data_IF_525470583121
#
_entry.id   IF_525470583121
#
_cell.length_a   1.000
_cell.length_b   1.000
_cell.length_c   1.000
_cell.angle_alpha   90.00
_cell.angle_beta   90.00
_cell.angle_gamma   90.00
#
_symmetry.space_group_name_H-M   'P 1'
#
loop_
_entity.id
_entity.type
_entity.pdbx_description
1 polymer ?
#
# COMPACT_ATOMS: atom_id res chain seq x y z
N UNK A 1 -53.82 21.71 14.37
CA UNK A 1 -52.79 21.79 15.08
C UNK A 1 -52.05 20.70 15.53
N UNK A 2 -52.57 18.68 15.32
CA UNK A 2 -51.35 18.15 16.65
C UNK A 2 -50.85 17.35 14.68
N UNK A 3 -51.04 17.69 13.57
CA UNK A 3 -50.09 16.89 12.26
C UNK A 3 -48.82 17.59 12.21
N UNK A 4 -48.57 19.09 12.49
CA UNK A 4 -47.44 19.65 12.04
C UNK A 4 -46.20 19.42 13.68
N UNK A 5 -46.87 19.02 14.68
CA UNK A 5 -45.99 18.80 15.50
C UNK A 5 -45.52 17.22 15.96
N UNK A 6 -46.00 15.83 15.30
CA UNK A 6 -45.72 14.97 14.99
C UNK A 6 -44.65 14.71 13.46
N UNK A 7 -45.08 15.47 12.98
CA UNK A 7 -43.73 15.68 11.60
C UNK A 7 -42.65 16.30 12.17
N UNK A 8 -42.67 17.30 12.59
CA UNK A 8 -41.48 17.87 13.44
C UNK A 8 -40.73 16.90 14.23
N UNK A 9 -41.21 15.85 15.20
CA UNK A 9 -40.67 14.72 16.06
C UNK A 9 -40.23 13.74 14.94
N UNK A 10 -40.64 13.63 14.10
CA UNK A 10 -40.14 12.44 13.20
C UNK A 10 -39.20 13.13 12.54
N UNK A 11 -38.68 14.37 11.84
CA UNK A 11 -37.67 14.30 11.59
C UNK A 11 -36.57 14.73 12.79
N UNK A 12 -37.22 15.14 13.34
CA UNK A 12 -35.70 15.92 14.75
C UNK A 12 -35.49 14.16 15.06
N UNK A 13 -35.88 12.84 15.01
CA UNK A 13 -35.66 11.47 15.44
C UNK A 13 -34.87 10.78 14.32
N UNK A 14 -35.01 11.20 13.17
CA UNK A 14 -34.32 10.80 11.84
C UNK A 14 -32.72 11.75 12.02
N UNK A 15 -32.74 13.12 12.11
CA UNK A 15 -31.71 13.54 12.17
C UNK A 15 -30.80 13.11 13.15
N UNK A 16 -30.97 12.70 14.55
CA UNK A 16 -30.39 12.18 15.41
C UNK A 16 -29.95 10.70 15.05
N UNK A 17 -30.31 9.58 14.83
CA UNK A 17 -30.56 8.08 14.28
C UNK A 17 -29.22 8.80 13.47
N UNK A 18 -28.95 9.52 12.36
CA UNK A 18 -27.89 9.88 11.36
C UNK A 18 -26.68 9.88 12.26
N UNK A 19 -26.64 11.23 13.05
CA UNK A 19 -25.04 11.67 13.75
C UNK A 19 -24.87 10.17 14.46
N UNK A 20 -25.74 9.18 14.75
CA UNK A 20 -24.77 8.07 15.90
C UNK A 20 -24.30 7.39 15.01
N UNK A 21 -24.53 6.86 13.67
CA UNK A 21 -24.27 6.23 12.83
C UNK A 21 -22.96 6.60 12.26
N UNK A 22 -22.52 7.80 12.21
CA UNK A 22 -21.11 8.30 12.07
C UNK A 22 -20.24 7.87 12.35
N UNK A 23 -20.86 8.00 14.32
CA UNK A 23 -19.42 7.99 15.15
C UNK A 23 -18.96 6.46 15.27
N UNK A 24 -19.93 5.62 14.86
CA UNK A 24 -19.23 4.04 15.49
C UNK A 24 -18.60 3.55 13.76
N UNK A 25 -18.15 4.48 12.98
CA UNK A 25 -17.52 4.01 12.29
C UNK A 25 -16.10 3.75 12.49
N UNK A 26 -15.31 2.59 12.68
CA UNK A 26 -14.11 2.29 13.00
C UNK A 26 -13.05 3.01 11.99
N UNK A 27 -12.44 4.44 12.61
CA UNK A 27 -11.39 4.83 12.21
C UNK A 27 -10.32 4.13 11.63
N UNK A 28 -10.20 3.29 11.43
CA UNK A 28 -9.04 2.24 10.52
C UNK A 28 -8.40 3.10 9.70
N UNK A 29 -7.50 3.77 10.73
CA UNK A 29 -6.40 4.72 9.99
C UNK A 29 -5.58 3.67 10.32
N UNK A 30 -5.20 3.24 8.99
CA UNK A 30 -4.04 2.24 8.81
C UNK A 30 -2.36 3.47 8.72
N UNK A 31 -1.88 3.58 9.48
CA UNK A 31 -0.53 4.51 9.97
C UNK A 31 0.12 4.23 8.27
N UNK A 32 0.31 5.00 7.27
CA UNK A 32 1.09 4.95 6.73
C UNK A 32 2.63 4.81 7.45
N UNK A 33 3.04 3.36 7.64
CA UNK A 33 4.45 3.53 7.74
C UNK A 33 5.28 3.86 6.51
N UNK A 34 6.06 5.31 6.72
CA UNK A 34 6.78 5.21 5.81
C UNK A 34 7.65 4.15 4.94
N UNK A 35 7.79 3.27 4.12
CA UNK A 35 8.66 2.12 3.67
C UNK A 35 10.22 2.87 4.15
N UNK A 36 10.90 1.14 4.77
CA UNK A 36 11.80 1.93 4.57
C UNK A 36 12.99 1.91 3.90
N UNK A 37 13.30 3.73 3.69
CA UNK A 37 13.93 3.89 2.80
C UNK A 37 14.71 3.53 1.66
N UNK A 38 14.37 2.88 0.67
CA UNK A 38 15.43 2.42 -0.06
C UNK A 38 16.24 3.99 -0.40
N UNK A 39 17.43 3.14 -0.49
CA UNK A 39 18.47 4.50 -0.86
C UNK A 39 18.27 4.72 -2.31
N UNK A 40 18.23 5.88 -2.88
CA UNK A 40 18.04 6.77 -3.87
C UNK A 40 17.38 5.91 -4.61
N UNK A 41 16.05 6.12 -4.58
CA UNK A 41 15.25 5.61 -5.18
C UNK A 41 14.93 6.06 -6.84
N UNK A 42 15.47 7.58 -7.12
CA UNK A 42 16.08 8.46 -8.12
C UNK A 42 16.97 7.38 -9.37
N UNK A 43 16.95 6.31 -9.20
CA UNK A 43 18.06 5.81 -9.50
C UNK A 43 17.34 4.57 -10.55
N UNK A 44 16.22 4.27 -9.75
CA UNK A 44 15.08 3.55 -10.34
C UNK A 44 13.97 3.99 -11.64
N UNK A 45 13.94 3.20 -13.17
CA UNK A 45 13.09 3.72 -13.47
C UNK A 45 11.51 3.66 -13.35
N UNK A 46 11.17 3.48 -12.49
CA UNK A 46 10.33 3.11 -12.15
C UNK A 46 10.09 3.30 -10.53
N UNK A 47 8.90 3.59 -9.80
CA UNK A 47 8.94 3.73 -8.28
C UNK A 47 7.42 3.27 -7.20
N UNK A 48 6.80 2.12 -8.16
CA UNK A 48 5.68 1.49 -7.45
C UNK A 48 6.74 1.02 -6.77
N UNK A 49 5.04 0.37 -5.77
CA UNK A 49 5.37 -0.68 -4.49
C UNK A 49 4.01 -1.05 -4.26
N UNK A 50 4.54 -2.54 -3.55
CA UNK A 50 3.27 -3.54 -3.18
C UNK A 50 3.48 -3.68 -2.02
N UNK A 51 2.35 -4.71 -1.62
CA UNK A 51 2.16 -5.23 0.25
C UNK A 51 2.61 -6.44 -0.04
N UNK A 52 3.59 -7.05 0.56
CA UNK A 52 3.62 -8.27 0.80
C UNK A 52 3.14 -8.94 1.93
N UNK A 53 3.03 -10.74 1.73
CA UNK A 53 2.67 -11.31 2.73
C UNK A 53 2.78 -10.72 4.21
N UNK A 54 3.72 -10.71 4.77
CA UNK A 54 4.19 -10.20 5.78
C UNK A 54 3.29 -8.55 6.42
N UNK A 55 2.90 -7.98 5.08
CA UNK A 55 2.32 -6.61 5.32
C UNK A 55 2.92 -5.26 5.33
N UNK A 56 4.45 -5.77 4.69
CA UNK A 56 5.45 -4.41 4.36
C UNK A 56 5.35 -4.07 3.48
N UNK A 57 4.76 -2.90 3.03
CA UNK A 57 5.07 -1.75 1.86
C UNK A 57 6.87 -2.40 1.56
N UNK A 58 6.79 -2.54 0.09
CA UNK A 58 8.25 -3.05 -0.67
C UNK A 58 7.84 -2.30 -2.02
N UNK A 59 9.26 -2.18 -2.77
CA UNK A 59 9.58 -1.65 -3.58
C UNK A 59 9.05 -2.50 -4.99
N UNK A 60 8.16 -2.34 -5.97
CA UNK A 60 8.18 -3.48 -6.92
C UNK A 60 9.50 -3.45 -7.68
N UNK A 61 10.05 -4.81 -8.82
CA UNK A 61 10.49 -4.67 -9.45
C UNK A 61 11.21 -3.54 -10.11
N UNK A 62 12.11 -2.98 -10.67
CA UNK A 62 12.94 -1.86 -10.92
C UNK A 62 14.07 -2.00 -11.55
N UNK A 63 14.23 -1.27 -12.64
CA UNK A 63 15.43 -1.24 -13.52
C UNK A 63 16.31 -0.50 -12.78
N UNK A 64 17.73 -0.30 -12.72
CA UNK A 64 18.73 0.57 -12.51
C UNK A 64 19.22 1.41 -13.69
N UNK A 65 18.77 2.84 -13.24
CA UNK A 65 19.12 3.74 -14.35
C UNK A 65 20.77 3.82 -14.80
N UNK A 66 21.42 3.86 -13.60
CA UNK A 66 22.84 3.72 -13.67
C UNK A 66 23.71 2.75 -13.77
N UNK A 67 22.92 1.19 -14.08
CA UNK A 67 23.26 -0.07 -14.17
C UNK A 67 23.60 -0.70 -12.99
N UNK A 68 24.11 0.17 -11.53
CA UNK A 68 24.41 -0.01 -10.32
C UNK A 68 23.49 -1.25 -9.79
N UNK A 69 23.89 -1.82 -8.60
CA UNK A 69 22.63 -2.54 -7.90
C UNK A 69 21.99 -1.10 -7.19
N UNK A 70 21.25 -1.23 -7.05
CA UNK A 70 20.39 -0.44 -6.24
C UNK A 70 20.05 -0.94 -4.70
N UNK A 71 20.06 0.38 -3.95
CA UNK A 71 20.30 -0.39 -2.45
C UNK A 71 19.01 -0.85 -1.89
N UNK A 72 19.39 -1.49 -1.31
CA UNK A 72 18.37 -2.61 -0.39
C UNK A 72 17.49 -3.87 -1.65
N UNK A 73 17.37 -3.67 -2.93
CA UNK A 73 17.79 -4.65 -4.12
C UNK A 73 18.42 -6.08 -2.85
N UNK A 74 17.33 -7.39 -3.28
CA UNK A 74 17.69 -8.55 -2.62
C UNK A 74 17.88 -9.78 -3.67
N UNK A 75 17.80 -9.16 -4.87
CA UNK A 75 18.21 -10.00 -6.06
C UNK A 75 17.66 -8.90 -7.56
N UNK A 76 18.39 -9.94 -8.55
CA UNK A 76 18.48 -9.66 -9.54
C UNK A 76 17.83 -10.70 -10.48
N UNK A 77 16.50 -10.10 -11.23
CA UNK A 77 15.65 -11.05 -12.04
C UNK A 77 16.47 -11.08 -13.23
N UNK A 78 15.92 -12.10 -14.11
CA UNK A 78 16.63 -12.80 -15.21
C UNK A 78 16.09 -11.56 -16.57
N UNK A 79 15.04 -10.72 -16.48
CA UNK A 79 14.83 -9.88 -17.17
C UNK A 79 15.73 -7.93 -16.64
N UNK A 80 16.54 -8.63 -15.95
CA UNK A 80 17.51 -7.41 -15.57
C UNK A 80 17.04 -6.19 -14.84
N UNK A 81 15.32 -6.53 -13.86
CA UNK A 81 14.77 -6.01 -13.19
C UNK A 81 15.50 -6.40 -11.71
N UNK A 82 15.53 -5.28 -10.64
CA UNK A 82 16.11 -5.38 -9.50
C UNK A 82 14.63 -5.86 -8.60
N UNK A 83 14.94 -6.69 -7.71
CA UNK A 83 13.43 -7.37 -6.77
C UNK A 83 14.54 -6.55 -5.53
N UNK A 84 13.11 -6.20 -4.68
CA UNK A 84 12.97 -5.77 -3.16
C UNK A 84 12.54 -6.76 -2.06
N UNK A 85 12.03 -7.88 -2.76
CA UNK A 85 11.27 -8.75 -2.11
C UNK A 85 11.79 -9.33 -0.71
N UNK A 86 11.09 -9.39 0.54
CA UNK A 86 11.83 -10.17 1.71
C UNK A 86 12.00 -11.62 1.79
N UNK A 87 11.24 -12.24 0.88
CA UNK A 87 11.30 -13.55 1.02
C UNK A 87 11.88 -14.37 0.00
N UNK A 88 12.09 -15.34 -0.44
CA UNK A 88 13.05 -16.16 -0.99
C UNK A 88 11.99 -16.82 -2.51
N UNK A 89 10.88 -17.36 -1.88
CA UNK A 89 9.47 -17.90 -2.35
C UNK A 89 8.64 -17.09 -3.59
N UNK A 90 8.73 -17.35 -4.98
CA UNK A 90 8.08 -16.61 -5.89
C UNK A 90 8.70 -14.86 -6.59
N UNK A 91 10.30 -14.93 -5.70
CA UNK A 91 10.70 -13.60 -5.99
C UNK A 91 10.96 -14.13 -7.87
N UNK A 92 11.22 -12.66 -8.30
CA UNK A 92 11.19 -12.85 -9.68
C UNK A 92 10.31 -13.76 -10.66
N UNK A 93 9.28 -14.18 -10.44
CA UNK A 93 8.51 -15.27 -10.79
C UNK A 93 7.78 -14.48 -12.24
N UNK A 94 7.18 -13.36 -12.18
CA UNK A 94 7.21 -12.45 -13.42
C UNK A 94 8.21 -12.38 -13.91
N UNK A 95 9.48 -12.09 -13.67
CA UNK A 95 10.40 -11.72 -14.43
C UNK A 95 11.43 -12.48 -14.72
N UNK A 96 10.99 -14.37 -15.40
CA UNK A 96 11.95 -15.35 -15.78
C UNK A 96 12.57 -15.89 -14.39
N UNK A 97 12.73 -15.50 -13.12
CA UNK A 97 12.88 -16.28 -12.13
C UNK A 97 14.37 -15.49 -12.01
N UNK A 98 15.04 -15.78 -11.14
CA UNK A 98 16.14 -14.87 -9.84
C UNK A 98 17.41 -15.54 -11.25
N UNK A 99 18.47 -14.30 -11.41
CA UNK A 99 19.42 -14.67 -12.14
C UNK A 99 20.21 -14.73 -10.99
N UNK A 100 20.78 -14.15 -9.92
CA UNK A 100 21.36 -13.57 -8.75
C UNK A 100 20.61 -13.33 -7.48
N UNK A 101 21.49 -13.99 -6.38
CA UNK A 101 20.70 -13.12 -5.18
C UNK A 101 22.23 -12.09 -4.63
N UNK A 102 21.74 -11.03 -3.92
CA UNK A 102 22.48 -9.58 -3.63
C UNK A 102 22.58 -9.98 -2.07
#
# INVERSE_FOLDING_TARGET
>A
MPALLRRATHIATLAAALFVACAALPTSAHAYRASPGYGNEADLDRHDTYRNRDGDTVHAPAHSKSGRVPDGASARCRDGTYSFSRHRRGTCSGHGGVATWL
#
